data_IF_206765044428
#
_entry.id   IF_206765044428
#
_cell.length_a   1.000
_cell.length_b   1.000
_cell.length_c   1.000
_cell.angle_alpha   90.00
_cell.angle_beta   90.00
_cell.angle_gamma   90.00
#
_symmetry.space_group_name_H-M   'P 1'
#
loop_
_entity.id
_entity.type
_entity.pdbx_description
1 polymer ?
#
# COMPACT_ATOMS: atom_id res chain seq x y z
N UNK A 1 -21.97 -2.17 -27.17
CA UNK A 1 -22.63 -1.60 -25.77
C UNK A 1 -21.92 -0.03 -25.33
N UNK A 2 -20.34 -0.02 -26.14
CA UNK A 2 -20.14 1.64 -26.24
C UNK A 2 -19.12 1.21 -25.17
N UNK A 3 -19.01 0.30 -24.09
CA UNK A 3 -18.18 0.36 -22.92
C UNK A 3 -16.61 -0.08 -22.91
N UNK A 4 -15.75 0.18 -22.35
CA UNK A 4 -14.41 -0.11 -22.75
C UNK A 4 -13.87 -1.20 -21.19
N UNK A 5 -13.53 -2.00 -21.24
CA UNK A 5 -13.30 -2.81 -19.64
C UNK A 5 -11.70 -2.95 -19.65
N UNK A 6 -11.22 -2.57 -18.79
CA UNK A 6 -9.80 -1.93 -18.19
C UNK A 6 -9.73 -3.09 -17.18
N UNK A 7 -9.97 -4.48 -17.67
CA UNK A 7 -9.57 -5.47 -16.68
C UNK A 7 -8.59 -5.76 -16.03
N UNK A 8 -7.00 -5.01 -16.63
CA UNK A 8 -6.00 -5.45 -16.12
C UNK A 8 -5.83 -4.53 -14.97
N UNK A 9 -6.55 -3.77 -14.50
CA UNK A 9 -6.24 -2.37 -13.71
C UNK A 9 -4.98 -2.01 -13.81
N UNK A 10 -4.25 -1.61 -12.81
CA UNK A 10 -3.14 -1.17 -12.58
C UNK A 10 -1.66 -2.18 -13.42
N UNK A 11 -2.31 -2.97 -14.32
CA UNK A 11 -1.30 -4.12 -14.19
C UNK A 11 -0.73 -4.48 -15.50
N UNK A 12 -0.71 -3.33 -16.13
CA UNK A 12 -0.29 -2.91 -17.22
C UNK A 12 1.30 -3.81 -17.59
N UNK A 13 1.48 -3.86 -19.19
CA UNK A 13 2.78 -4.38 -19.31
C UNK A 13 3.47 -4.80 -17.93
N UNK A 14 5.06 -4.58 -18.24
CA UNK A 14 5.72 -4.63 -17.24
C UNK A 14 5.06 -5.75 -15.84
N UNK A 15 4.37 -4.24 -15.00
CA UNK A 15 4.06 -4.78 -13.92
C UNK A 15 2.74 -6.38 -13.70
N UNK A 16 2.17 -6.81 -15.21
CA UNK A 16 1.84 -7.72 -15.71
C UNK A 16 2.62 -8.72 -15.51
N UNK A 17 3.39 -8.65 -16.32
CA UNK A 17 4.50 -10.01 -16.51
C UNK A 17 5.24 -10.34 -14.84
N UNK A 18 5.58 -9.05 -14.15
CA UNK A 18 5.81 -9.48 -12.86
C UNK A 18 5.11 -10.10 -12.19
N UNK A 19 3.54 -9.52 -12.32
CA UNK A 19 2.67 -9.96 -11.42
C UNK A 19 2.61 -11.79 -11.51
N UNK A 20 2.20 -11.76 -12.79
CA UNK A 20 2.29 -13.53 -13.15
C UNK A 20 3.47 -14.20 -12.99
N UNK A 21 4.49 -13.74 -13.11
CA UNK A 21 6.05 -14.04 -12.58
C UNK A 21 5.99 -14.68 -14.24
N UNK A 22 5.68 -14.29 -15.07
CA UNK A 22 5.90 -14.79 -16.68
C UNK A 22 7.21 -14.08 -16.99
N UNK A 23 8.29 -14.67 -17.43
CA UNK A 23 9.42 -14.30 -17.87
C UNK A 23 9.41 -13.65 -19.75
N UNK A 24 9.33 -12.00 -19.56
CA UNK A 24 9.54 -11.38 -20.95
C UNK A 24 10.72 -11.69 -21.40
N UNK A 25 10.18 -12.06 -23.41
CA UNK A 25 11.68 -11.93 -23.48
C UNK A 25 12.66 -10.94 -23.87
N UNK A 26 12.05 -9.59 -23.70
CA UNK A 26 12.80 -8.11 -23.68
C UNK A 26 12.24 -8.01 -22.30
N UNK A 27 13.00 -6.98 -21.23
CA UNK A 27 12.01 -6.82 -19.75
C UNK A 27 11.78 -5.10 -20.52
N UNK A 28 11.12 -4.21 -19.70
CA UNK A 28 10.76 -2.69 -19.90
C UNK A 28 12.37 -2.36 -19.63
N UNK A 29 12.71 -1.25 -20.15
CA UNK A 29 13.87 -0.81 -20.24
C UNK A 29 15.14 -1.58 -21.35
N UNK A 30 15.04 -2.59 -21.17
CA UNK A 30 15.65 -3.05 -21.94
C UNK A 30 16.29 -3.01 -23.08
N UNK A 31 17.96 -2.70 -23.06
CA UNK A 31 17.99 -1.86 -24.69
C UNK A 31 19.85 -2.71 -24.40
N UNK A 32 20.56 -2.58 -26.26
CA UNK A 32 21.79 -3.36 -26.16
C UNK A 32 22.56 -1.82 -26.38
N UNK A 33 24.05 -2.01 -25.66
CA UNK A 33 24.85 -0.97 -25.94
C UNK A 33 26.06 -1.93 -26.57
N UNK A 34 27.03 -1.12 -27.15
CA UNK A 34 28.63 -1.38 -27.42
C UNK A 34 29.02 -1.14 -26.06
N UNK A 35 28.95 -0.89 -25.17
CA UNK A 35 29.86 -0.47 -23.68
C UNK A 35 28.78 -1.18 -22.95
N UNK A 36 29.50 -1.13 -21.45
CA UNK A 36 29.13 -1.87 -20.36
C UNK A 36 28.96 -0.96 -19.23
N UNK A 37 27.84 -1.14 -18.11
CA UNK A 37 27.98 -0.75 -17.24
C UNK A 37 28.06 -0.88 -16.10
N UNK A 38 28.15 -0.56 -14.80
CA UNK A 38 28.37 -1.12 -13.49
C UNK A 38 27.60 -0.26 -12.58
N UNK A 39 26.68 -0.58 -11.71
CA UNK A 39 26.24 0.16 -11.00
C UNK A 39 26.96 0.26 -9.25
N UNK A 40 27.11 0.92 -8.61
CA UNK A 40 27.51 0.85 -7.01
C UNK A 40 27.03 2.20 -6.57
N UNK A 41 27.40 1.51 -4.91
CA UNK A 41 26.99 2.74 -3.84
C UNK A 41 25.43 3.51 -3.97
N UNK A 42 24.59 2.53 -3.87
CA UNK A 42 23.12 3.46 -3.34
C UNK A 42 23.47 3.79 -2.07
N UNK A 43 22.44 4.87 -1.84
CA UNK A 43 22.46 5.98 -0.61
C UNK A 43 21.65 6.28 -0.82
N UNK A 44 20.64 6.24 0.24
CA UNK A 44 19.72 7.68 0.60
C UNK A 44 20.17 8.15 1.91
N UNK A 45 20.27 9.73 1.49
CA UNK A 45 20.02 10.45 2.84
C UNK A 45 19.50 10.64 3.95
N UNK A 46 18.69 9.51 4.08
CA UNK A 46 17.94 9.10 5.45
C UNK A 46 17.02 7.76 5.47
N UNK A 47 17.16 6.42 6.04
CA UNK A 47 16.78 5.61 5.65
C UNK A 47 14.99 5.48 6.56
N UNK A 48 14.75 6.63 7.86
CA UNK A 48 13.45 6.50 7.88
C UNK A 48 13.15 7.85 7.94
N UNK A 49 11.99 8.20 7.46
CA UNK A 49 11.28 9.45 6.95
C UNK A 49 9.49 9.67 6.84
N UNK A 50 9.82 10.86 7.30
CA UNK A 50 7.87 11.34 6.85
C UNK A 50 7.76 11.29 4.94
N UNK A 51 6.72 11.04 4.76
CA UNK A 51 6.05 11.44 3.33
C UNK A 51 6.56 13.07 2.82
N UNK A 52 6.43 13.80 3.84
CA UNK A 52 6.65 15.38 3.39
C UNK A 52 7.99 15.46 3.32
N UNK A 53 8.68 14.45 3.83
CA UNK A 53 10.60 15.29 3.52
C UNK A 53 11.15 14.95 2.48
N UNK A 54 11.86 15.56 2.29
CA UNK A 54 12.72 15.38 0.70
C UNK A 54 13.63 14.75 0.51
N UNK A 55 13.44 13.17 0.25
CA UNK A 55 14.41 12.10 0.36
C UNK A 55 15.42 12.40 -1.10
N UNK A 56 16.33 12.07 -1.14
CA UNK A 56 17.45 11.84 -1.97
C UNK A 56 18.01 10.15 -1.88
N UNK A 57 18.11 9.61 -3.55
CA UNK A 57 18.54 8.44 -3.47
C UNK A 57 19.56 8.98 -4.33
N UNK A 58 21.11 8.81 -3.94
CA UNK A 58 22.30 8.57 -4.73
C UNK A 58 22.49 7.66 -5.73
N UNK A 59 23.23 7.42 -6.54
CA UNK A 59 23.91 5.79 -7.09
C UNK A 59 24.96 6.13 -7.84
N UNK A 60 25.96 5.31 -8.24
CA UNK A 60 27.50 5.76 -8.53
C UNK A 60 26.72 5.05 -10.14
N UNK A 61 27.18 4.69 -11.52
CA UNK A 61 27.54 4.51 -12.43
C UNK A 61 28.55 4.61 -13.22
N UNK A 62 29.21 3.42 -13.91
CA UNK A 62 30.61 3.67 -14.15
C UNK A 62 30.42 2.91 -15.57
N UNK A 63 30.95 3.57 -16.97
CA UNK A 63 31.56 2.71 -17.76
C UNK A 63 32.23 1.98 -18.01
N UNK A 64 32.17 0.56 -18.05
CA UNK A 64 33.39 -0.60 -17.76
C UNK A 64 33.72 -0.88 -19.17
N UNK A 65 33.20 -0.30 -20.23
CA UNK A 65 33.85 -0.92 -21.37
C UNK A 65 34.97 -0.02 -22.16
N UNK A 66 35.19 -0.51 -23.43
CA UNK A 66 36.12 0.28 -24.03
C UNK A 66 35.64 1.63 -25.21
N UNK A 67 34.65 1.88 -25.21
CA UNK A 67 33.54 2.77 -26.09
C UNK A 67 32.98 3.88 -24.92
N UNK A 68 32.61 4.86 -25.54
CA UNK A 68 31.77 5.76 -24.70
C UNK A 68 30.34 5.31 -24.87
N UNK A 69 29.31 5.57 -24.21
CA UNK A 69 27.43 5.40 -24.68
C UNK A 69 26.85 5.88 -23.61
N UNK A 70 25.55 5.87 -23.63
CA UNK A 70 24.74 6.14 -22.56
C UNK A 70 24.03 5.43 -22.01
N UNK A 71 23.94 5.26 -21.26
CA UNK A 71 22.98 4.47 -19.82
C UNK A 71 21.62 5.16 -19.56
N UNK A 72 20.52 4.76 -19.46
CA UNK A 72 19.08 4.68 -18.97
C UNK A 72 18.91 4.51 -17.52
N UNK A 73 19.48 5.12 -16.35
CA UNK A 73 19.37 4.72 -14.93
C UNK A 73 18.19 4.77 -14.45
N UNK A 74 17.34 3.33 -14.09
CA UNK A 74 15.96 3.81 -13.87
C UNK A 74 15.91 3.21 -12.33
N UNK A 75 15.05 4.13 -11.40
CA UNK A 75 14.18 4.10 -10.38
C UNK A 75 13.11 3.38 -9.82
N UNK A 76 12.90 1.95 -9.32
CA UNK A 76 11.69 1.92 -9.17
C UNK A 76 11.94 1.38 -7.26
N UNK A 77 10.50 1.50 -7.49
CA UNK A 77 9.42 1.68 -5.46
C UNK A 77 8.87 0.27 -5.60
N UNK A 78 9.29 -0.44 -4.56
CA UNK A 78 8.00 -1.58 -3.82
C UNK A 78 7.97 -1.31 -2.57
N UNK A 79 6.53 -1.45 -2.20
CA UNK A 79 5.90 -1.44 -1.10
C UNK A 79 6.03 -3.04 -0.39
N UNK A 80 6.51 -3.36 0.82
CA UNK A 80 7.08 -4.79 1.01
C UNK A 80 6.00 -5.34 1.70
N UNK A 81 4.99 -4.30 2.38
CA UNK A 81 4.07 -5.35 2.91
C UNK A 81 2.45 -4.25 3.01
N UNK A 82 2.23 -4.33 1.02
CA UNK A 82 1.20 -3.66 0.30
C UNK A 82 -0.38 -4.01 1.31
N UNK A 83 -1.26 -3.61 1.38
CA UNK A 83 -2.50 -4.29 1.87
C UNK A 83 -3.16 -4.37 0.57
N UNK A 84 -3.16 -3.46 0.19
CA UNK A 84 -3.68 -3.54 -1.72
C UNK A 84 -2.76 -3.78 -2.81
N UNK A 85 -3.04 -4.23 -3.42
CA UNK A 85 -2.25 -5.45 -4.42
C UNK A 85 -2.00 -4.45 -5.31
N UNK A 86 -0.64 -3.81 -5.20
CA UNK A 86 0.92 -2.94 -5.68
C UNK A 86 1.26 -4.04 -6.62
N UNK A 87 1.72 -3.27 -8.15
CA UNK A 87 3.09 -3.92 -8.75
C UNK A 87 3.81 -4.20 -8.10
N UNK A 88 4.67 -5.42 -8.48
CA UNK A 88 6.43 -5.81 -7.42
C UNK A 88 7.32 -4.50 -7.95
N UNK A 89 7.46 -3.50 -8.82
CA UNK A 89 8.40 -2.81 -9.31
C UNK A 89 7.13 -1.73 -9.91
N UNK A 90 7.55 -0.33 -9.40
CA UNK A 90 6.76 0.73 -10.04
C UNK A 90 7.76 1.88 -10.51
N UNK A 91 8.07 2.15 -11.41
CA UNK A 91 9.17 2.66 -11.94
C UNK A 91 9.06 4.14 -11.81
N UNK A 92 9.40 4.93 -10.83
CA UNK A 92 9.35 5.98 -10.52
C UNK A 92 9.81 7.50 -11.12
N UNK A 93 11.00 7.15 -11.25
CA UNK A 93 12.51 7.83 -11.81
C UNK A 93 12.91 7.35 -13.36
N UNK A 94 13.76 7.70 -13.75
CA UNK A 94 14.86 8.12 -14.85
C UNK A 94 15.90 9.09 -15.48
N UNK A 95 17.07 8.53 -15.37
CA UNK A 95 17.95 9.78 -15.91
C UNK A 95 18.87 9.20 -16.96
N UNK A 96 18.69 9.67 -18.23
CA UNK A 96 19.87 9.10 -18.87
C UNK A 96 21.02 9.96 -19.22
N UNK A 97 22.35 9.22 -18.85
CA UNK A 97 23.50 9.78 -18.49
C UNK A 97 25.00 9.66 -19.59
N UNK A 98 25.37 10.44 -20.26
CA UNK A 98 26.43 10.00 -21.14
C UNK A 98 28.08 9.35 -20.11
N UNK A 99 28.56 8.76 -20.47
CA UNK A 99 29.57 7.87 -19.67
C UNK A 99 30.90 7.97 -21.00
N UNK A 100 32.19 8.38 -20.49
CA UNK A 100 33.34 8.29 -21.60
C UNK A 100 33.55 6.22 -21.44
N UNK A 101 34.63 6.20 -21.97
CA UNK A 101 35.05 4.98 -21.18
C UNK A 101 35.99 4.75 -19.92
N UNK A 102 35.83 3.89 -18.85
CA UNK A 102 36.25 4.58 -17.58
C UNK A 102 35.61 5.44 -16.47
N UNK A 103 34.81 6.34 -17.33
CA UNK A 103 33.70 7.57 -16.62
C UNK A 103 33.08 7.01 -15.59
N UNK A 104 32.67 7.41 -14.55
CA UNK A 104 31.45 7.81 -13.47
C UNK A 104 31.34 8.05 -13.04
N UNK A 105 29.99 8.30 -13.08
CA UNK A 105 28.99 9.53 -12.49
C UNK A 105 28.37 9.05 -11.50
N UNK A 106 27.44 10.16 -10.38
CA UNK A 106 26.55 9.84 -9.38
C UNK A 106 25.20 10.49 -10.03
N UNK A 107 24.39 9.90 -10.21
CA UNK A 107 22.99 9.70 -10.51
C UNK A 107 22.44 10.23 -9.49
N UNK A 108 21.15 11.16 -8.71
CA UNK A 108 20.46 11.57 -7.74
C UNK A 108 19.45 11.60 -8.38
N UNK A 109 18.60 10.77 -7.32
CA UNK A 109 16.80 11.26 -7.68
C UNK A 109 16.24 11.75 -6.09
N UNK A 110 15.18 12.82 -6.38
CA UNK A 110 14.68 13.15 -5.42
C UNK A 110 13.21 12.76 -5.41
N UNK A 111 13.00 12.17 -4.61
CA UNK A 111 11.60 10.63 -4.12
C UNK A 111 10.81 12.22 -3.05
N UNK A 112 9.27 12.09 -3.68
CA UNK A 112 8.42 12.92 -2.77
C UNK A 112 7.27 11.62 -2.43
N UNK A 113 6.38 12.40 -1.62
CA UNK A 113 5.32 11.89 -1.31
C UNK A 113 4.15 11.06 -2.33
N UNK A 114 4.28 11.52 -3.75
CA UNK A 114 3.95 10.56 -4.73
C UNK A 114 4.41 9.18 -5.58
N UNK A 115 5.94 9.19 -4.83
CA UNK A 115 6.44 8.18 -5.41
C UNK A 115 6.29 6.74 -4.42
N UNK A 116 5.79 7.09 -3.08
CA UNK A 116 4.99 5.73 -2.28
C UNK A 116 3.70 6.35 -2.16
N UNK A 117 3.31 6.55 -2.99
CA UNK A 117 1.76 6.87 -2.79
C UNK A 117 0.78 5.90 -3.57
N UNK A 118 -0.19 5.65 -3.44
CA UNK A 118 -1.61 5.13 -4.35
C UNK A 118 -2.55 5.71 -4.34
N UNK A 119 -3.34 5.73 -5.15
CA UNK A 119 -4.82 6.62 -5.40
C UNK A 119 -5.96 5.20 -4.67
N UNK A 120 -6.40 6.39 -3.32
CA UNK A 120 -7.20 5.77 -2.90
C UNK A 120 -8.78 6.06 -3.27
N UNK A 121 -9.89 5.57 -3.66
CA UNK A 121 -10.82 5.69 -4.36
C UNK A 121 -11.74 6.12 -3.17
N UNK A 122 -11.74 5.47 -1.47
CA UNK A 122 -12.71 6.06 -0.65
C UNK A 122 -12.56 7.67 -0.15
N UNK A 123 -10.81 8.01 -0.24
CA UNK A 123 -10.33 9.17 -0.33
C UNK A 123 -10.71 10.04 -0.76
N UNK A 124 -10.55 9.60 -2.13
CA UNK A 124 -10.48 10.51 -3.57
C UNK A 124 -8.88 10.77 -3.83
N UNK A 125 -7.82 10.28 -3.37
CA UNK A 125 -6.54 11.63 -3.33
C UNK A 125 -5.95 10.30 -3.24
N UNK A 126 -4.28 10.69 -3.25
CA UNK A 126 -3.31 9.90 -3.37
C UNK A 126 -2.89 9.58 -1.56
N UNK A 127 -2.70 8.39 -1.51
CA UNK A 127 -2.35 8.12 0.06
C UNK A 127 -1.07 7.70 0.25
N UNK A 128 -0.06 7.53 0.72
CA UNK A 128 0.72 7.10 1.48
C UNK A 128 0.69 5.87 2.99
N UNK A 129 0.88 4.81 2.99
CA UNK A 129 0.60 3.98 3.98
C UNK A 129 2.41 3.81 4.86
N UNK A 130 2.17 3.70 5.77
CA UNK A 130 3.01 3.51 6.63
C UNK A 130 3.44 2.15 6.82
N UNK A 131 5.17 2.36 6.06
CA UNK A 131 5.66 0.88 6.61
C UNK A 131 6.97 0.63 5.55
N UNK A 132 7.53 -0.41 5.14
CA UNK A 132 8.78 -0.42 4.29
C UNK A 132 8.81 -0.28 2.42
N UNK A 133 9.40 0.42 2.33
CA UNK A 133 9.59 0.22 1.21
C UNK A 133 10.87 0.54 0.48
N UNK A 134 11.04 -0.79 -0.58
CA UNK A 134 12.71 -0.90 -0.95
C UNK A 134 12.44 0.00 -2.54
N UNK A 135 13.91 1.03 -2.64
CA UNK A 135 13.87 1.95 -4.09
C UNK A 135 15.03 0.67 -4.48
N UNK A 136 15.02 0.02 -5.80
CA UNK A 136 15.18 -0.68 -6.67
C UNK A 136 15.77 0.14 -7.79
N UNK A 137 17.27 -0.06 -7.96
CA UNK A 137 18.11 1.38 -9.03
C UNK A 137 18.73 -0.05 -10.26
N UNK A 138 18.34 0.32 -11.33
CA UNK A 138 19.28 -0.50 -12.59
C UNK A 138 18.82 0.12 -13.93
N UNK A 139 19.31 -1.20 -15.17
CA UNK A 139 19.23 -1.00 -16.08
C UNK A 139 18.04 -1.13 -16.73
N UNK A 140 16.76 -2.01 -16.21
CA UNK A 140 15.92 -2.53 -16.72
C UNK A 140 14.31 -2.81 -15.39
N UNK A 141 13.33 -3.17 -16.08
CA UNK A 141 12.73 -3.92 -15.02
C UNK A 141 13.04 -4.91 -14.09
N UNK A 142 14.05 -5.81 -14.73
CA UNK A 142 14.00 -7.03 -14.23
C UNK A 142 16.19 -7.32 -13.53
N UNK A 143 16.75 -6.19 -14.41
CA UNK A 143 17.84 -5.84 -13.78
C UNK A 143 18.31 -4.48 -12.78
N UNK A 144 18.38 -4.95 -11.83
CA UNK A 144 18.07 -3.90 -10.89
C UNK A 144 18.89 -4.41 -9.41
N UNK A 145 20.59 -3.89 -10.00
CA UNK A 145 21.49 -5.20 -9.07
C UNK A 145 21.34 -4.24 -8.06
N UNK A 146 20.67 -2.90 -7.80
CA UNK A 146 20.66 -2.05 -6.15
C UNK A 146 19.69 -2.04 -5.36
N UNK A 147 19.85 -1.81 -4.37
CA UNK A 147 18.47 -2.16 -3.21
C UNK A 147 18.74 -1.42 -2.01
N UNK A 148 17.88 -0.27 -1.79
CA UNK A 148 18.03 0.45 -0.31
C UNK A 148 16.54 0.04 0.40
N UNK A 149 16.35 -0.47 0.97
CA UNK A 149 14.67 -0.17 2.04
C UNK A 149 14.83 1.24 2.64
N UNK A 150 13.36 1.80 2.82
CA UNK A 150 13.27 3.05 3.36
C UNK A 150 12.05 2.68 4.38
N UNK A 151 12.22 3.31 5.73
CA UNK A 151 10.84 3.22 6.32
C UNK A 151 10.31 4.56 6.32
N UNK A 152 8.66 4.53 6.03
CA UNK A 152 8.13 5.62 5.25
C UNK A 152 7.29 5.90 6.56
N UNK A 153 6.62 6.87 7.00
CA UNK A 153 5.52 7.02 7.66
C UNK A 153 4.87 8.33 7.22
N UNK A 154 3.51 7.76 6.93
CA UNK A 154 2.33 8.91 6.48
C UNK A 154 2.13 9.81 7.31
N UNK A 155 1.96 10.93 7.07
CA UNK A 155 1.86 11.98 7.83
C UNK A 155 0.12 12.48 7.44
N UNK A 156 -0.53 11.62 6.62
CA UNK A 156 -2.46 11.46 6.34
C UNK A 156 -2.90 10.26 7.46
N UNK A 157 -3.46 10.75 8.32
CA UNK A 157 -4.23 9.49 9.05
C UNK A 157 -5.85 9.51 7.79
N UNK A 158 -5.98 7.72 7.45
CA UNK A 158 -6.85 7.53 6.87
C UNK A 158 -7.98 7.42 8.14
N UNK A 159 -8.92 8.62 7.92
CA UNK A 159 -9.81 7.25 9.17
C UNK A 159 -10.83 6.61 8.36
N UNK A 160 -11.05 5.42 8.87
CA UNK A 160 -11.87 4.46 7.60
C UNK A 160 -13.21 5.17 7.26
N UNK A 161 -13.74 4.81 6.79
CA UNK A 161 -15.32 4.80 6.50
C UNK A 161 -15.85 3.95 6.66
N UNK A 162 -16.73 3.70 7.67
CA UNK A 162 -17.69 2.96 7.88
C UNK A 162 -19.32 3.24 6.96
N UNK A 163 -19.47 1.58 6.62
CA UNK A 163 -20.87 1.54 5.89
C UNK A 163 -21.75 0.51 6.42
N UNK A 164 -23.05 0.27 5.98
CA UNK A 164 -23.22 -0.44 5.75
C UNK A 164 -23.14 -2.16 6.35
N UNK A 165 -22.14 -2.31 5.07
CA UNK A 165 -21.38 -3.65 5.02
C UNK A 165 -19.98 -3.75 5.82
N UNK A 166 -19.70 -3.01 6.44
CA UNK A 166 -18.81 -3.30 7.71
C UNK A 166 -19.03 -4.25 8.68
N UNK A 167 -18.15 -4.57 8.73
CA UNK A 167 -18.23 -5.92 10.00
C UNK A 167 -17.63 -5.12 11.62
N UNK A 168 -18.60 -5.34 12.34
CA UNK A 168 -18.94 -5.06 13.71
C UNK A 168 -17.46 -4.56 14.60
N UNK A 169 -16.16 -5.39 14.28
CA UNK A 169 -14.86 -5.84 14.39
C UNK A 169 -14.39 -4.09 13.89
N UNK A 170 -14.25 -3.83 12.87
CA UNK A 170 -13.70 -2.25 12.28
C UNK A 170 -13.94 -1.43 13.17
N UNK A 171 -15.50 -1.30 13.52
CA UNK A 171 -15.57 -0.38 14.55
C UNK A 171 -14.61 -0.07 15.83
N UNK A 172 -13.86 -1.24 16.10
CA UNK A 172 -12.57 -0.66 16.96
C UNK A 172 -11.20 0.00 16.69
N UNK A 173 -11.70 0.85 15.16
CA UNK A 173 -10.47 1.27 14.73
C UNK A 173 -10.38 2.94 15.35
N UNK A 174 -11.10 3.07 15.51
CA UNK A 174 -11.41 4.98 15.76
C UNK A 174 -11.99 5.27 17.51
N UNK A 175 -11.92 6.07 18.08
CA UNK A 175 -11.96 6.10 19.62
C UNK A 175 -14.08 6.41 19.12
N UNK A 176 -14.22 7.27 18.29
CA UNK A 176 -15.66 7.77 17.98
C UNK A 176 -16.54 5.99 17.94
N UNK A 177 -16.02 5.41 16.85
CA UNK A 177 -16.85 4.05 16.67
C UNK A 177 -16.68 2.82 17.60
N UNK A 178 -15.57 3.13 18.64
CA UNK A 178 -15.24 1.99 19.91
C UNK A 178 -16.52 1.80 20.49
N UNK A 179 -16.67 3.17 20.52
CA UNK A 179 -18.48 3.26 21.34
C UNK A 179 -19.51 2.60 20.63
N UNK A 180 -19.53 2.96 19.69
CA UNK A 180 -20.91 1.98 18.82
C UNK A 180 -20.39 0.45 18.94
N UNK A 181 -19.30 -0.34 18.71
CA UNK A 181 -18.53 -1.64 19.02
C UNK A 181 -19.42 -1.77 20.63
N UNK A 182 -18.60 -0.73 21.37
CA UNK A 182 -19.36 -1.36 22.94
C UNK A 182 -20.79 -1.62 23.18
N UNK A 183 -21.48 -0.57 22.31
CA UNK A 183 -22.79 -0.54 22.56
C UNK A 183 -23.89 -1.78 21.84
N UNK A 184 -23.38 -2.00 20.89
CA UNK A 184 -23.91 -3.19 19.85
C UNK A 184 -23.49 -4.60 20.83
N UNK A 185 -22.58 -4.36 21.04
CA UNK A 185 -21.83 -5.86 21.64
C UNK A 185 -22.73 -6.25 23.17
N UNK A 186 -22.53 -5.35 23.75
CA UNK A 186 -23.56 -5.11 25.12
C UNK A 186 -24.98 -5.61 24.65
N UNK A 187 -25.82 -4.46 23.53
CA UNK A 187 -27.08 -4.83 23.81
C UNK A 187 -27.48 -6.27 23.12
N UNK A 188 -26.69 -7.27 22.99
CA UNK A 188 -26.58 -8.64 22.26
C UNK A 188 -26.57 -9.66 23.65
N UNK A 189 -25.29 -9.20 23.98
CA UNK A 189 -24.54 -10.04 25.58
C UNK A 189 -25.55 -9.28 26.53
N UNK A 190 -25.77 -8.43 26.91
CA UNK A 190 -26.77 -8.34 28.07
C UNK A 190 -28.41 -8.93 28.33
N UNK A 191 -28.83 -9.66 27.27
CA UNK A 191 -29.89 -10.84 26.89
C UNK A 191 -29.37 -11.76 27.73
N UNK A 192 -27.73 -12.13 28.48
CA UNK A 192 -27.61 -13.27 28.96
C UNK A 192 -27.59 -12.97 30.44
N UNK A 193 -28.07 -13.50 31.52
CA UNK A 193 -27.54 -13.61 32.89
C UNK A 193 -25.61 -13.26 33.00
N UNK A 194 -24.91 -12.36 33.35
CA UNK A 194 -24.01 -12.08 33.70
C UNK A 194 -23.00 -13.14 33.95
N UNK A 195 -21.75 -13.93 33.08
CA UNK A 195 -21.52 -15.51 32.51
C UNK A 195 -20.65 -14.98 34.38
N UNK A 196 -20.84 -16.47 35.21
CA UNK A 196 -20.56 -16.82 36.44
C UNK A 196 -19.71 -17.82 35.96
N UNK A 197 -19.87 -18.81 35.30
CA UNK A 197 -18.55 -19.96 34.99
C UNK A 197 -17.86 -19.98 33.67
N UNK A 198 -17.25 -20.54 33.98
CA UNK A 198 -15.74 -20.90 32.69
C UNK A 198 -16.81 -21.10 31.23
N UNK A 199 -17.80 -21.62 31.81
CA UNK A 199 -17.79 -22.51 30.24
C UNK A 199 -19.13 -21.04 29.71
N UNK A 200 -20.03 -20.45 30.68
CA UNK A 200 -20.47 -19.14 30.10
C UNK A 200 -19.49 -18.53 29.38
N UNK A 201 -19.13 -17.58 30.06
CA UNK A 201 -17.20 -16.61 29.79
C UNK A 201 -16.92 -17.01 28.13
N UNK A 202 -16.59 -18.72 28.10
CA UNK A 202 -16.59 -18.88 27.05
C UNK A 202 -17.35 -18.65 26.12
N UNK A 203 -18.86 -19.30 26.38
CA UNK A 203 -19.75 -18.93 24.94
C UNK A 203 -20.39 -17.50 24.55
N UNK A 204 -19.90 -16.80 25.73
CA UNK A 204 -20.17 -14.96 25.48
C UNK A 204 -18.76 -14.63 24.69
N UNK A 205 -17.61 -15.43 24.82
CA UNK A 205 -16.67 -14.75 24.05
C UNK A 205 -16.41 -15.31 22.73
N UNK A 206 -17.20 -16.71 22.61
CA UNK A 206 -17.58 -17.04 20.84
C UNK A 206 -18.80 -16.29 20.57
N UNK A 207 -20.03 -15.81 21.15
CA UNK A 207 -21.21 -15.04 20.73
C UNK A 207 -19.72 -13.84 20.16
N UNK A 208 -19.66 -12.84 20.97
CA UNK A 208 -18.69 -11.59 20.67
C UNK A 208 -17.57 -11.81 19.48
N UNK A 209 -17.06 -13.24 18.96
CA UNK A 209 -16.17 -13.38 18.12
C UNK A 209 -17.31 -13.33 17.09
N UNK A 210 -18.31 -14.19 16.93
CA UNK A 210 -19.49 -14.32 16.07
C UNK A 210 -20.07 -12.27 15.62
N UNK A 211 -20.10 -11.94 16.49
CA UNK A 211 -20.69 -10.88 16.20
C UNK A 211 -20.09 -9.60 15.42
N UNK A 212 -18.77 -9.92 15.95
CA UNK A 212 -17.53 -8.94 15.13
C UNK A 212 -17.48 -9.41 14.23
N UNK A 213 -17.54 -10.69 13.54
CA UNK A 213 -17.50 -10.83 11.77
C UNK A 213 -18.56 -10.73 11.23
N UNK A 214 -19.39 -10.25 11.52
CA UNK A 214 -20.52 -9.58 10.96
C UNK A 214 -20.81 -8.27 10.32
N UNK A 215 -21.59 -8.02 9.28
CA UNK A 215 -21.78 -7.01 8.78
C UNK A 215 -22.60 -6.16 9.59
N UNK A 216 -22.38 -4.99 9.91
CA UNK A 216 -23.42 -4.17 10.75
C UNK A 216 -24.85 -3.96 10.49
N UNK A 217 -25.12 -4.58 9.00
CA UNK A 217 -26.74 -4.25 8.38
C UNK A 217 -27.40 -6.01 9.13
N UNK A 218 -26.57 -6.70 9.12
CA UNK A 218 -27.12 -7.86 9.89
C UNK A 218 -28.18 -8.20 10.95
N UNK A 219 -27.86 -6.93 11.84
CA UNK A 219 -28.04 -6.64 13.11
C UNK A 219 -29.14 -6.13 13.17
N UNK A 220 -29.69 -5.63 12.24
CA UNK A 220 -31.37 -5.22 11.92
C UNK A 220 -32.21 -6.66 12.02
N UNK A 221 -31.91 -7.41 11.31
CA UNK A 221 -32.32 -8.80 11.71
C UNK A 221 -32.50 -9.25 12.74
N UNK A 222 -31.35 -9.44 13.73
CA UNK A 222 -30.89 -10.22 14.83
C UNK A 222 -31.55 -9.32 15.79
N UNK A 223 -32.25 -7.93 15.61
CA UNK A 223 -32.53 -7.34 16.68
C UNK A 223 -34.14 -7.88 17.07
N UNK A 224 -34.37 -8.40 16.04
CA UNK A 224 -35.95 -8.59 16.24
C UNK A 224 -37.21 -7.19 15.85
N UNK A 225 -36.31 -6.14 15.15
CA UNK A 225 -36.98 -5.20 15.13
C UNK A 225 -36.84 -4.25 16.48
N UNK A 226 -35.56 -4.25 16.96
CA UNK A 226 -35.15 -3.20 18.07
C UNK A 226 -34.16 -2.40 17.38
N UNK A 227 -33.68 -2.63 16.74
CA UNK A 227 -32.50 -2.22 15.54
C UNK A 227 -33.04 -1.48 14.07
N UNK A 228 -33.34 -0.27 14.08
CA UNK A 228 -34.15 0.03 13.09
C UNK A 228 -32.90 0.26 11.67
N UNK A 229 -33.49 0.55 10.50
CA UNK A 229 -32.74 1.11 9.46
C UNK A 229 -32.50 2.43 10.04
N UNK A 230 -33.54 3.91 10.47
CA UNK A 230 -32.67 4.80 10.71
C UNK A 230 -31.59 4.81 12.14
N UNK A 231 -31.69 4.01 12.82
CA UNK A 231 -31.23 3.68 13.83
C UNK A 231 -29.60 3.69 13.09
N UNK A 232 -29.70 2.98 12.37
CA UNK A 232 -28.10 1.95 11.52
C UNK A 232 -27.67 3.49 10.70
N UNK A 233 -28.55 4.12 10.20
CA UNK A 233 -27.87 5.48 9.14
C UNK A 233 -27.50 6.54 10.04
N UNK A 234 -28.23 6.43 11.65
CA UNK A 234 -27.17 7.78 12.42
C UNK A 234 -26.05 7.37 13.32
N UNK A 235 -25.94 6.07 13.36
CA UNK A 235 -25.05 5.01 14.15
C UNK A 235 -23.99 5.25 13.02
N UNK A 236 -24.19 5.04 12.05
CA UNK A 236 -23.05 5.53 10.81
C UNK A 236 -22.61 6.71 10.33
N UNK A 237 -23.25 7.65 10.30
CA UNK A 237 -23.10 9.46 10.59
C UNK A 237 -22.28 9.59 11.87
N UNK A 238 -22.63 9.13 13.13
CA UNK A 238 -21.57 8.86 14.28
C UNK A 238 -20.53 8.80 13.96
N UNK A 239 -19.96 7.15 13.44
CA UNK A 239 -18.94 6.84 13.32
C UNK A 239 -17.90 7.21 12.41
N UNK A 240 -18.63 7.80 11.39
CA UNK A 240 -17.92 8.91 9.96
C UNK A 240 -18.21 10.45 10.69
N UNK A 241 -18.11 10.81 11.71
CA UNK A 241 -17.87 11.63 11.99
C UNK A 241 -16.54 12.44 12.55
N UNK A 242 -16.18 13.11 12.00
CA UNK A 242 -14.20 13.89 11.98
C UNK A 242 -14.49 14.63 13.39
#
# INVERSE_FOLDING_TARGET
DGVANYGEGIFIGYRYYDKKKIEPNFPFGFGLSYTTFSYSDIKANMTSAKDSDAITISVKVKNTGKVAGKEVVQLYVHEQDAALSRPENELKHFEKIALAPGEEKTVQFQLTSRDFAYYSSVAHDWIVKSGKFDIRVGSSSRDLPLQQTLDIQSTKILSPVFTRNSLLKEFKQTKNSAVIYEALTRSFTASTKKAETEEEKKAEAFMIAMLADMPINKFLLLSGGKFTEEQLQALLQAANAK
#
